data_IF_411652891235
#
_entry.id   IF_411652891235
#
_cell.length_a   1.000
_cell.length_b   1.000
_cell.length_c   1.000
_cell.angle_alpha   90.00
_cell.angle_beta   90.00
_cell.angle_gamma   90.00
#
_symmetry.space_group_name_H-M   'P 1'
#
loop_
_entity.id
_entity.type
_entity.pdbx_description
1 polymer ?
#
# COMPACT_ATOMS: atom_id res chain seq x y z
N UNK A 1 35.15 -30.08 1.94
CA UNK A 1 35.00 -29.03 3.27
C UNK A 1 34.43 -27.65 2.71
N UNK A 2 35.62 -27.32 1.65
CA UNK A 2 35.17 -26.03 1.22
C UNK A 2 34.05 -25.82 1.07
N UNK A 3 33.51 -26.28 0.23
CA UNK A 3 32.10 -26.48 -0.54
C UNK A 3 31.23 -25.80 0.44
N UNK A 4 30.98 -26.48 1.98
CA UNK A 4 29.80 -26.01 2.77
C UNK A 4 29.86 -24.93 3.43
N UNK A 5 31.36 -24.12 3.89
CA UNK A 5 31.98 -22.83 4.32
C UNK A 5 31.30 -21.40 3.16
N UNK A 6 31.98 -21.97 2.09
CA UNK A 6 31.40 -21.11 0.33
C UNK A 6 30.17 -21.03 0.73
N UNK A 7 29.10 -21.80 0.60
CA UNK A 7 27.63 -21.61 0.94
C UNK A 7 27.37 -21.00 1.87
N UNK A 8 27.57 -21.08 3.35
CA UNK A 8 27.42 -20.81 4.35
C UNK A 8 27.59 -19.10 4.37
N UNK A 9 28.86 -18.54 3.65
CA UNK A 9 29.18 -17.73 3.62
C UNK A 9 28.29 -16.69 2.68
N UNK A 10 28.18 -17.32 1.71
CA UNK A 10 27.47 -16.84 0.65
C UNK A 10 26.35 -16.58 0.88
N UNK A 11 25.28 -17.69 1.81
CA UNK A 11 24.25 -17.31 2.63
C UNK A 11 24.16 -15.91 3.44
N UNK A 12 25.15 -15.89 4.37
CA UNK A 12 25.22 -14.79 5.37
C UNK A 12 25.18 -13.77 4.48
N UNK A 13 26.24 -13.34 3.02
CA UNK A 13 26.01 -12.29 2.65
C UNK A 13 24.96 -11.95 1.69
N UNK A 14 24.14 -12.89 1.15
CA UNK A 14 22.81 -12.26 0.38
C UNK A 14 21.86 -12.01 2.13
N UNK A 15 21.84 -12.69 3.31
CA UNK A 15 20.82 -12.07 4.23
C UNK A 15 21.56 -10.88 4.74
N UNK A 16 22.57 -10.29 4.75
CA UNK A 16 23.49 -9.21 5.18
C UNK A 16 22.80 -8.10 4.22
N UNK A 17 22.78 -8.70 2.43
CA UNK A 17 22.23 -7.62 1.94
C UNK A 17 21.38 -7.26 1.62
N UNK A 18 20.46 -8.09 1.74
CA UNK A 18 18.98 -8.04 2.02
C UNK A 18 18.37 -7.34 3.03
N UNK A 19 18.88 -7.55 4.01
CA UNK A 19 18.75 -7.12 5.19
C UNK A 19 19.03 -5.02 5.29
N UNK A 20 20.12 -4.76 3.99
CA UNK A 20 20.46 -3.77 4.38
C UNK A 20 19.61 -2.84 3.28
N UNK A 21 19.02 -3.32 2.21
CA UNK A 21 18.81 -2.92 1.07
C UNK A 21 16.89 -2.44 1.57
N UNK A 22 16.68 -3.51 2.53
CA UNK A 22 15.23 -3.14 3.36
C UNK A 22 15.34 -2.09 4.17
N UNK A 23 15.84 -2.05 5.02
CA UNK A 23 16.52 -0.62 5.86
C UNK A 23 16.10 0.43 5.51
N UNK A 24 17.07 0.31 4.36
CA UNK A 24 17.30 1.89 3.22
C UNK A 24 16.23 2.20 2.78
N UNK A 25 14.96 1.00 2.18
CA UNK A 25 13.97 0.89 1.69
C UNK A 25 12.77 1.67 3.10
N UNK A 26 13.14 1.17 4.02
CA UNK A 26 12.07 1.63 5.09
C UNK A 26 12.65 3.04 5.78
N UNK A 27 13.98 3.25 5.87
CA UNK A 27 14.21 4.77 5.95
C UNK A 27 13.96 5.61 4.77
N UNK A 28 13.91 5.19 4.27
CA UNK A 28 13.20 5.96 2.67
C UNK A 28 11.76 6.52 2.49
N UNK A 29 11.33 5.45 2.51
CA UNK A 29 9.42 5.47 2.32
C UNK A 29 9.03 6.22 4.03
N UNK A 30 9.46 5.87 4.82
CA UNK A 30 9.45 6.45 6.30
C UNK A 30 9.72 7.86 6.54
N UNK A 31 10.64 8.54 5.87
CA UNK A 31 11.31 9.48 5.71
C UNK A 31 9.91 10.81 4.93
N UNK A 32 9.79 10.33 4.00
CA UNK A 32 8.36 10.67 3.36
C UNK A 32 7.05 10.88 3.93
N UNK A 33 6.55 9.38 4.89
CA UNK A 33 5.48 9.15 5.76
C UNK A 33 5.30 9.89 6.70
N UNK A 34 6.44 10.25 7.50
CA UNK A 34 6.42 10.89 8.77
C UNK A 34 6.11 12.81 8.69
N UNK A 35 5.64 13.34 7.28
CA UNK A 35 5.83 14.32 7.03
C UNK A 35 4.21 14.34 7.33
N UNK A 36 3.26 13.30 7.45
CA UNK A 36 1.95 13.31 7.15
C UNK A 36 1.18 12.56 8.32
N UNK A 37 0.05 12.74 8.76
CA UNK A 37 -0.54 11.94 9.37
C UNK A 37 -1.51 10.77 8.96
N UNK A 38 -1.15 10.54 8.06
CA UNK A 38 -1.77 9.48 7.00
C UNK A 38 -1.83 7.76 7.56
N UNK A 39 -1.12 7.65 8.24
CA UNK A 39 -1.30 6.23 8.76
C UNK A 39 -2.56 6.61 10.30
N UNK A 40 -2.62 7.37 10.89
CA UNK A 40 -3.64 7.81 11.71
C UNK A 40 -4.84 8.08 11.35
N UNK A 41 -4.70 9.15 10.17
CA UNK A 41 -6.39 8.95 9.56
C UNK A 41 -6.59 7.58 8.44
N UNK A 42 -5.98 6.98 7.96
CA UNK A 42 -6.44 6.03 7.92
C UNK A 42 -6.50 4.92 8.69
N UNK A 43 -6.05 4.60 9.91
CA UNK A 43 -6.52 4.04 11.00
C UNK A 43 -8.04 4.53 11.61
N UNK A 44 -8.13 6.11 11.76
CA UNK A 44 -9.88 6.43 11.86
C UNK A 44 -10.34 6.21 10.91
N UNK A 45 -10.12 6.20 9.41
CA UNK A 45 -11.56 6.17 8.92
C UNK A 45 -12.07 4.82 8.55
N UNK A 46 -10.68 3.38 9.36
CA UNK A 46 -10.89 2.18 8.72
C UNK A 46 -12.10 1.73 10.34
N UNK A 47 -11.35 2.42 11.58
CA UNK A 47 -12.29 2.33 12.46
C UNK A 47 -13.61 2.97 12.40
N UNK A 48 -13.91 4.13 11.95
CA UNK A 48 -14.52 5.32 11.97
C UNK A 48 -16.01 4.60 11.05
N UNK A 49 -15.59 3.85 10.19
CA UNK A 49 -16.62 2.89 8.79
C UNK A 49 -16.67 1.71 9.38
N UNK A 50 -15.92 1.02 10.28
CA UNK A 50 -16.89 -0.04 10.63
C UNK A 50 -17.82 0.13 12.18
N UNK A 51 -17.91 1.30 12.54
CA UNK A 51 -18.35 1.92 13.65
C UNK A 51 -19.77 2.34 13.04
N UNK A 52 -19.55 3.25 11.57
CA UNK A 52 -20.87 3.94 10.94
C UNK A 52 -21.43 2.25 10.94
N UNK A 53 -20.88 1.66 10.04
CA UNK A 53 -21.57 0.85 9.11
C UNK A 53 -21.96 -0.59 10.69
N UNK A 54 -21.73 -0.57 11.66
CA UNK A 54 -22.11 -1.44 13.38
C UNK A 54 -23.65 -0.63 13.56
N UNK A 55 -23.58 0.98 13.52
CA UNK A 55 -24.13 1.68 13.29
C UNK A 55 -26.06 1.22 13.22
N UNK A 56 -27.55 0.88 13.69
CA UNK A 56 -28.64 0.93 12.76
C UNK A 56 -29.39 1.62 13.13
N UNK A 57 -29.07 2.76 14.37
CA UNK A 57 -29.82 3.95 14.39
C UNK A 57 -28.75 5.11 12.96
N UNK A 58 -30.29 5.54 12.39
CA UNK A 58 -29.51 6.74 11.65
C UNK A 58 -29.17 8.01 12.40
N UNK A 59 -30.08 8.28 13.40
CA UNK A 59 -29.39 9.77 13.97
C UNK A 59 -28.27 9.73 14.98
N UNK A 60 -27.72 8.57 15.05
CA UNK A 60 -26.61 7.76 15.65
C UNK A 60 -25.44 7.93 14.59
N UNK A 61 -25.91 7.15 13.23
CA UNK A 61 -24.66 6.66 12.78
C UNK A 61 -24.23 8.41 11.37
N UNK A 62 -25.48 9.42 11.72
CA UNK A 62 -25.12 10.60 10.82
C UNK A 62 -24.41 11.23 11.19
N UNK A 63 -24.03 11.99 12.60
CA UNK A 63 -22.44 12.42 13.45
C UNK A 63 -21.23 11.69 12.75
N UNK A 64 -21.22 10.17 12.79
CA UNK A 64 -20.00 9.69 12.47
C UNK A 64 -19.59 9.67 11.07
N UNK A 65 -20.68 10.03 10.00
CA UNK A 65 -20.53 9.83 8.79
C UNK A 65 -19.81 11.30 8.58
N UNK A 66 -20.36 12.44 8.96
CA UNK A 66 -19.90 13.76 9.16
C UNK A 66 -18.74 13.85 9.33
N UNK A 67 -18.62 13.40 10.40
CA UNK A 67 -16.65 13.27 11.07
C UNK A 67 -15.84 12.61 10.10
N UNK A 68 -16.06 11.73 9.64
CA UNK A 68 -15.35 10.99 8.47
C UNK A 68 -14.93 11.96 7.38
N UNK A 69 -15.79 12.60 6.80
CA UNK A 69 -15.60 13.24 5.51
C UNK A 69 -14.44 14.69 5.70
N UNK A 70 -14.19 14.98 6.53
CA UNK A 70 -12.84 15.97 7.10
C UNK A 70 -11.66 14.98 6.81
N UNK A 71 -11.64 13.78 7.36
CA UNK A 71 -10.68 12.95 7.32
C UNK A 71 -10.39 12.16 6.27
N UNK A 72 -11.72 11.83 5.28
CA UNK A 72 -11.52 11.76 3.92
C UNK A 72 -10.43 12.92 2.85
N UNK A 73 -11.15 13.85 3.20
CA UNK A 73 -10.55 14.98 2.30
C UNK A 73 -9.05 15.26 2.60
N UNK A 74 -8.45 14.92 4.07
CA UNK A 74 -7.29 14.64 4.57
C UNK A 74 -6.47 13.76 3.68
N UNK A 75 -6.85 12.53 3.81
CA UNK A 75 -6.44 11.25 2.78
C UNK A 75 -5.93 11.18 1.70
N UNK A 76 -7.17 11.97 1.38
CA UNK A 76 -7.30 12.15 -0.20
C UNK A 76 -5.65 13.63 -0.80
N UNK A 77 -5.53 14.34 0.23
CA UNK A 77 -4.52 15.39 0.09
C UNK A 77 -3.09 14.75 0.67
N UNK A 78 -3.30 14.35 1.50
CA UNK A 78 -2.14 13.41 1.92
C UNK A 78 -1.11 11.98 0.92
N UNK A 79 -2.17 11.79 0.30
CA UNK A 79 -2.30 10.64 -0.67
C UNK A 79 -1.46 11.19 -1.74
N UNK A 80 -2.17 12.09 -2.23
CA UNK A 80 -1.53 12.84 -3.40
C UNK A 80 -0.41 13.69 -3.14
N UNK A 81 -0.21 14.56 -2.10
CA UNK A 81 1.00 15.05 -1.79
C UNK A 81 2.47 13.73 -1.58
N UNK A 82 2.17 12.62 -1.30
CA UNK A 82 3.04 11.80 -0.65
C UNK A 82 3.28 11.44 -2.22
N UNK A 83 2.62 10.81 -3.47
CA UNK A 83 2.72 10.53 -4.53
C UNK A 83 3.83 11.50 -5.24
N UNK A 84 3.69 13.18 -5.26
CA UNK A 84 4.09 14.10 -6.15
C UNK A 84 5.42 14.09 -5.37
N UNK A 85 5.78 13.86 -4.00
CA UNK A 85 7.13 14.23 -3.17
C UNK A 85 7.72 12.89 -3.61
N UNK A 86 7.23 11.80 -3.56
CA UNK A 86 8.41 10.60 -3.78
C UNK A 86 8.39 10.60 -5.18
N UNK A 87 7.52 11.06 -6.23
CA UNK A 87 8.31 11.46 -7.69
C UNK A 87 9.17 11.98 -8.10
N UNK A 88 9.69 12.93 -7.24
CA UNK A 88 11.11 13.66 -6.99
C UNK A 88 12.30 12.55 -6.60
N UNK A 89 11.87 11.21 -5.71
CA UNK A 89 12.91 10.33 -6.06
C UNK A 89 13.70 9.87 -6.93
N UNK A 90 15.27 9.53 -7.42
CA UNK A 90 15.90 8.60 -8.18
C UNK A 90 15.33 7.18 -8.66
N UNK A 91 14.63 7.29 -9.77
CA UNK A 91 13.59 5.81 -10.03
C UNK A 91 14.56 4.73 -9.65
N UNK A 92 15.81 4.53 -9.37
CA UNK A 92 16.51 3.17 -9.06
C UNK A 92 16.21 2.89 -7.78
N UNK A 93 15.70 3.88 -6.82
CA UNK A 93 15.40 3.29 -5.13
C UNK A 93 13.61 3.66 -5.01
N UNK A 94 13.42 3.16 -6.06
CA UNK A 94 11.61 3.02 -6.00
C UNK A 94 11.29 1.96 -6.84
N UNK A 95 12.48 1.03 -7.47
CA UNK A 95 12.25 -0.25 -7.72
C UNK A 95 11.81 -1.05 -6.74
N UNK A 96 10.57 -1.83 -7.18
CA UNK A 96 9.92 -3.06 -6.51
C UNK A 96 10.48 -4.63 -7.16
N UNK A 97 10.67 -5.06 -6.84
CA UNK A 97 10.78 -6.66 -7.26
C UNK A 97 8.67 -7.41 -7.41
N UNK A 98 8.88 -7.87 -8.56
CA UNK A 98 7.55 -8.29 -8.62
C UNK A 98 7.42 -9.93 -8.12
N UNK A 99 9.07 -10.20 -8.03
CA UNK A 99 8.28 -11.49 -7.21
C UNK A 99 7.93 -11.50 -5.39
N UNK A 100 7.50 -12.58 -5.48
CA UNK A 100 7.00 -12.77 -3.99
C UNK A 100 7.86 -12.95 -3.27
N UNK A 101 9.56 -12.89 -2.70
CA UNK A 101 10.47 -13.18 -1.71
C UNK A 101 11.10 -11.52 -2.44
N UNK A 102 11.59 -11.32 -1.77
CA UNK A 102 13.00 -9.90 -1.18
C UNK A 102 14.21 -10.89 -2.24
N UNK A 103 14.79 -10.47 -3.14
CA UNK A 103 15.72 -10.84 -3.71
C UNK A 103 16.99 -9.64 -3.53
N UNK A 104 18.02 -9.35 -3.21
CA UNK A 104 18.49 -8.29 -2.90
C UNK A 104 19.33 -8.16 -4.61
N UNK A 105 19.20 -6.54 -4.90
CA UNK A 105 19.66 -5.96 -5.75
C UNK A 105 18.96 -6.71 -7.41
N UNK A 106 17.38 -6.85 -7.21
CA UNK A 106 16.49 -7.08 -7.49
C UNK A 106 16.51 -6.12 -9.49
N UNK A 107 16.74 -4.94 -8.91
CA UNK A 107 16.25 -3.35 -9.57
C UNK A 107 17.59 -3.20 -10.51
N UNK A 108 19.05 -3.91 -10.27
CA UNK A 108 19.90 -3.66 -11.14
C UNK A 108 20.33 -5.56 -11.81
N UNK A 109 20.03 -6.35 -10.97
CA UNK A 109 19.84 -7.99 -11.56
C UNK A 109 18.51 -8.53 -12.29
N UNK A 110 17.63 -7.63 -12.54
CA UNK A 110 16.66 -7.96 -12.84
C UNK A 110 15.88 -7.29 -12.99
N UNK A 111 16.33 -5.99 -14.11
CA UNK A 111 15.44 -4.76 -14.18
C UNK A 111 13.40 -5.15 -14.92
N UNK A 112 14.09 -5.95 -15.71
CA UNK A 112 12.55 -6.02 -16.30
C UNK A 112 11.43 -6.91 -15.18
N UNK A 113 12.11 -7.62 -14.30
CA UNK A 113 11.21 -8.28 -13.00
C UNK A 113 10.22 -7.52 -12.26
N UNK A 114 10.94 -5.74 -12.24
CA UNK A 114 10.13 -4.84 -11.74
C UNK A 114 9.58 -3.86 -11.66
N UNK A 115 8.45 -2.90 -10.96
CA UNK A 115 7.63 -1.93 -11.42
C UNK A 115 8.34 -0.62 -10.54
N UNK A 116 7.68 0.64 -10.79
CA UNK A 116 8.22 1.61 -9.97
C UNK A 116 7.11 1.85 -8.95
N UNK A 117 7.24 1.94 -7.98
CA UNK A 117 6.62 2.49 -6.64
C UNK A 117 6.22 3.56 -6.83
N UNK A 118 6.89 5.02 -7.29
CA UNK A 118 6.05 5.99 -7.74
C UNK A 118 4.78 6.27 -8.70
N UNK A 119 4.81 5.11 -9.26
CA UNK A 119 4.04 4.59 -10.98
C UNK A 119 2.51 4.49 -9.58
N UNK A 120 3.38 3.11 -8.84
CA UNK A 120 2.30 2.71 -7.68
C UNK A 120 1.56 3.79 -6.91
N UNK A 121 2.42 4.48 -6.18
CA UNK A 121 1.49 5.66 -5.63
C UNK A 121 0.60 6.68 -5.95
N UNK A 122 1.03 6.95 -7.66
CA UNK A 122 -0.34 7.76 -8.37
C UNK A 122 -1.39 6.84 -8.72
N UNK A 123 -1.12 5.42 -8.64
CA UNK A 123 -2.93 4.48 -9.08
C UNK A 123 -3.39 4.60 -7.63
N UNK A 124 -2.71 4.43 -6.58
CA UNK A 124 -3.11 4.36 -4.85
C UNK A 124 -3.79 5.96 -5.09
N UNK A 125 -2.94 7.04 -5.01
CA UNK A 125 -4.03 8.48 -5.12
C UNK A 125 -5.15 8.69 -6.01
N UNK A 126 -5.22 8.49 -6.89
CA UNK A 126 -5.92 8.36 -8.43
C UNK A 126 -7.29 7.53 -7.48
N UNK A 127 -7.24 5.89 -7.07
CA UNK A 127 -7.69 5.12 -6.95
C UNK A 127 -8.55 5.95 -5.70
N UNK A 128 -7.56 6.22 -4.80
CA UNK A 128 -8.86 6.58 -3.59
C UNK A 128 -9.52 7.90 -3.77
N UNK A 129 -8.99 9.14 -4.71
CA UNK A 129 -9.84 10.15 -4.88
C UNK A 129 -10.90 9.98 -5.99
N UNK A 130 -10.92 8.54 -6.78
CA UNK A 130 -12.19 8.69 -7.66
C UNK A 130 -13.23 7.82 -6.83
N UNK A 131 -12.96 6.89 -5.80
CA UNK A 131 -13.86 6.27 -4.95
C UNK A 131 -14.47 7.21 -4.00
N UNK A 132 -13.74 8.26 -3.29
CA UNK A 132 -14.21 9.73 -2.62
C UNK A 132 -14.84 9.76 -3.59
N UNK A 133 -14.61 10.79 -4.60
CA UNK A 133 -15.89 11.40 -5.47
C UNK A 133 -17.17 10.45 -5.92
N UNK A 134 -17.25 9.24 -5.75
CA UNK A 134 -18.46 8.49 -5.77
C UNK A 134 -19.08 8.42 -7.28
N UNK A 135 -18.57 8.49 -8.46
CA UNK A 135 -18.61 8.84 -9.78
C UNK A 135 -19.42 7.59 -10.07
N UNK A 136 -19.63 6.43 -9.36
CA UNK A 136 -20.80 5.01 -9.60
C UNK A 136 -21.69 5.63 -8.80
N UNK A 137 -22.02 6.33 -8.63
CA UNK A 137 -22.72 6.65 -7.13
C UNK A 137 -23.36 5.41 -6.71
N UNK A 138 -22.51 4.87 -5.88
CA UNK A 138 -22.55 3.97 -5.09
C UNK A 138 -23.39 4.62 -3.54
N UNK A 139 -24.06 3.59 -2.72
CA UNK A 139 -24.41 3.71 -1.22
C UNK A 139 -23.32 4.08 -0.78
N UNK A 140 -23.36 4.95 0.90
CA UNK A 140 -22.80 5.71 1.65
C UNK A 140 -21.78 3.94 2.26
N UNK A 141 -22.60 2.97 2.42
CA UNK A 141 -22.00 1.64 3.07
C UNK A 141 -21.12 1.51 2.00
N UNK A 142 -21.85 0.93 0.57
CA UNK A 142 -20.84 0.36 0.25
C UNK A 142 -19.21 1.33 -0.66
N UNK A 143 -19.57 2.13 -0.76
CA UNK A 143 -18.14 3.57 -0.80
C UNK A 143 -17.60 3.12 0.36
N UNK A 144 -17.57 3.17 1.55
CA UNK A 144 -16.87 2.85 2.76
C UNK A 144 -15.87 1.77 2.53
N UNK A 145 -16.84 0.55 2.21
CA UNK A 145 -15.92 -0.77 1.89
C UNK A 145 -14.69 -0.75 0.39
N UNK A 146 -14.78 0.21 -0.38
CA UNK A 146 -14.56 0.36 -0.93
C UNK A 146 -13.36 1.28 -0.46
N UNK A 147 -13.43 2.12 0.16
CA UNK A 147 -12.66 2.89 0.50
C UNK A 147 -11.12 2.33 1.26
N UNK A 148 -12.00 1.27 1.99
CA UNK A 148 -11.41 0.37 3.22
C UNK A 148 -10.28 0.17 2.36
N UNK A 149 -10.96 -0.79 1.01
CA UNK A 149 -10.12 -1.34 0.53
C UNK A 149 -8.96 -1.00 -0.43
N UNK A 150 -9.04 0.30 -1.05
CA UNK A 150 -8.02 1.23 -1.71
C UNK A 150 -6.83 1.49 -0.56
N UNK A 151 -7.36 1.86 0.49
CA UNK A 151 -6.55 2.14 1.74
C UNK A 151 -5.78 1.10 2.19
N UNK A 152 -6.23 -0.25 2.38
CA UNK A 152 -5.82 -1.49 2.11
C UNK A 152 -4.58 -1.89 1.08
N UNK A 153 -5.02 -2.08 0.01
CA UNK A 153 -4.05 -2.14 -1.34
C UNK A 153 -3.09 -1.21 -0.80
N UNK A 154 -2.98 -0.02 -1.26
CA UNK A 154 -2.07 1.29 -0.50
C UNK A 154 -1.49 0.64 0.95
N UNK A 155 -1.89 0.54 1.60
CA UNK A 155 -0.80 -0.26 2.74
C UNK A 155 -0.03 -1.38 2.43
N UNK A 156 -0.85 -2.57 1.63
CA UNK A 156 0.01 -3.69 0.87
C UNK A 156 1.20 -3.49 0.71
N UNK A 157 0.87 -2.18 -0.90
CA UNK A 157 1.87 -1.62 -1.57
C UNK A 157 3.19 -0.60 -1.33
N UNK A 158 2.67 -0.38 0.31
CA UNK A 158 3.74 0.17 0.75
C UNK A 158 4.61 -1.10 1.26
N UNK A 159 4.42 -1.98 2.39
CA UNK A 159 5.11 -3.27 2.80
C UNK A 159 5.23 -4.30 1.72
N UNK A 160 5.07 -3.96 0.61
CA UNK A 160 5.66 -5.24 -0.37
C UNK A 160 7.11 -4.51 -0.94
N UNK A 161 7.11 -3.28 -0.99
CA UNK A 161 7.97 -2.44 -1.12
C UNK A 161 9.11 -1.86 -0.13
N UNK A 162 9.19 -2.17 1.13
CA UNK A 162 9.84 -2.11 2.28
C UNK A 162 10.22 -3.63 2.35
N UNK A 163 9.80 -4.58 2.21
CA UNK A 163 9.41 -6.00 2.74
C UNK A 163 10.00 -7.09 1.29
N UNK A 164 8.62 -7.30 1.24
CA UNK A 164 8.42 -8.41 -0.25
C UNK A 164 7.01 -8.62 -0.06
N UNK A 165 6.24 -8.91 -1.49
CA UNK A 165 4.95 -9.15 -1.51
C UNK A 165 4.25 -10.37 -0.68
N UNK A 166 5.02 -11.44 -0.13
CA UNK A 166 4.44 -12.53 0.09
C UNK A 166 4.50 -11.76 1.89
N UNK A 167 5.49 -10.70 2.32
CA UNK A 167 5.36 -10.54 3.99
C UNK A 167 4.78 -9.33 3.95
N UNK A 168 4.02 -8.11 2.75
CA UNK A 168 2.80 -7.35 2.69
C UNK A 168 1.39 -8.35 2.88
N UNK A 169 1.41 -9.69 2.14
CA UNK A 169 0.11 -10.11 2.26
C UNK A 169 -0.09 -11.25 3.29
N UNK A 170 0.92 -11.24 4.04
CA UNK A 170 1.07 -12.20 5.78
C UNK A 170 0.54 -10.40 6.65
N UNK A 171 1.11 -9.19 6.81
CA UNK A 171 0.83 -8.61 7.19
C UNK A 171 -0.82 -7.93 7.27
N UNK A 172 -1.60 -7.97 5.92
CA UNK A 172 -2.12 -7.50 5.63
C UNK A 172 -3.55 -8.79 6.03
N UNK A 173 -2.98 -9.42 6.34
CA UNK A 173 -4.11 -10.88 6.40
C UNK A 173 -3.90 -10.52 8.23
N UNK A 174 -2.92 -10.72 8.80
CA UNK A 174 -2.77 -10.49 10.50
C UNK A 174 -3.34 -9.51 10.77
N UNK A 175 -3.37 -8.62 10.52
CA UNK A 175 -3.95 -6.92 10.88
C UNK A 175 -5.46 -6.76 10.41
N UNK A 176 -5.72 -7.52 9.06
CA UNK A 176 -7.00 -6.68 8.74
C UNK A 176 -8.18 -8.49 8.60
N UNK A 177 -7.76 -9.17 8.99
CA UNK A 177 -8.16 -11.02 8.63
C UNK A 177 -8.60 -10.86 7.00
N UNK A 178 -8.29 -10.48 6.16
CA UNK A 178 -8.50 -10.14 4.70
C UNK A 178 -7.32 -10.44 3.98
N UNK A 179 -7.53 -11.21 3.02
CA UNK A 179 -6.91 -11.92 1.69
C UNK A 179 -6.39 -10.48 0.99
N UNK A 180 -5.29 -10.46 0.71
CA UNK A 180 -4.73 -9.56 -0.82
C UNK A 180 -5.48 -9.75 -1.95
N UNK A 181 -6.49 -10.88 -2.47
CA UNK A 181 -7.19 -11.36 -3.51
C UNK A 181 -8.59 -10.36 -3.26
N UNK A 182 -9.24 -10.77 -2.30
CA UNK A 182 -10.21 -10.27 -1.56
C UNK A 182 -9.90 -8.64 -1.79
N UNK A 183 -9.14 -8.00 -1.08
CA UNK A 183 -8.73 -6.11 -1.43
C UNK A 183 -8.82 -6.00 -2.53
N UNK A 184 -8.17 -6.89 -3.15
CA UNK A 184 -7.87 -6.50 -4.97
C UNK A 184 -9.41 -6.53 -5.75
N UNK A 185 -10.19 -7.41 -4.94
CA UNK A 185 -11.86 -7.87 -6.06
C UNK A 185 -12.26 -6.48 -5.44
N UNK A 186 -12.22 -5.73 -4.22
CA UNK A 186 -13.17 -5.10 -3.27
C UNK A 186 -12.47 -3.25 -3.79
N UNK A 187 -11.67 -3.07 -4.38
CA UNK A 187 -10.72 -1.99 -5.26
C UNK A 187 -11.76 -1.20 -6.14
N UNK A 188 -11.91 -0.20 -6.46
CA UNK A 188 -12.48 0.15 -8.01
C UNK A 188 -11.75 -0.43 -9.07
N UNK A 189 -12.76 -1.11 -10.33
CA UNK A 189 -12.90 -1.67 -11.20
C UNK A 189 -11.31 -0.72 -12.00
N UNK A 190 -11.32 0.35 -12.29
CA UNK A 190 -9.82 1.26 -12.47
C UNK A 190 -8.61 0.79 -11.74
N UNK A 191 -8.45 1.36 -10.83
CA UNK A 191 -7.38 1.05 -9.59
C UNK A 191 -7.25 -0.20 -9.47
N UNK A 192 -7.98 -1.80 -9.94
CA UNK A 192 -7.58 -2.73 -9.68
C UNK A 192 -6.94 -3.24 -11.43
N UNK A 193 -7.29 -2.54 -12.38
CA UNK A 193 -6.62 -2.90 -13.84
C UNK A 193 -5.41 -1.83 -14.12
N UNK A 194 -5.23 -0.67 -13.46
CA UNK A 194 -4.28 -0.06 -13.53
C UNK A 194 -3.08 -0.74 -12.28
N UNK A 195 -3.55 -1.35 -11.33
CA UNK A 195 -2.38 -1.54 -10.21
C UNK A 195 -2.27 -3.08 -11.06
N UNK A 196 -2.68 -4.12 -11.43
CA UNK A 196 -2.79 -5.10 -12.25
C UNK A 196 -1.72 -4.94 -13.39
N UNK A 197 -1.75 -4.00 -14.22
CA UNK A 197 -0.91 -3.51 -15.35
C UNK A 197 0.36 -3.50 -14.97
N UNK A 198 0.58 -2.74 -13.99
CA UNK A 198 1.52 -2.39 -13.59
C UNK A 198 2.48 -3.48 -12.83
N UNK A 199 1.76 -4.04 -12.07
CA UNK A 199 2.69 -5.52 -11.09
C UNK A 199 2.81 -6.50 -11.46
N UNK A 200 1.75 -6.53 -12.77
CA UNK A 200 2.18 -7.82 -14.13
C UNK A 200 2.74 -7.87 -15.17
N UNK A 201 2.97 -6.96 -15.12
CA UNK A 201 3.67 -6.54 -16.84
C UNK A 201 5.06 -7.34 -17.12
#
# INVERSE_FOLDING_TARGET
>A
MDFFFLAFFATIGVYAAKTAEQRQRIALLGSYLQKFQLEKHMEQLIDGYLRALGENDPQRSAPIWSNLESIEAAVREELARLADDLHEVWGERTRVSRWPVAVPFANRLFPASTFDLRTLLKVHAKGFDTSLRNDDQLVRRDQAFRLTAELMLFQHSCHWFCRSRTVASARLMARHKTGYDQVLAAVSPETRRDYLDLVQA
#
